data_IF_979826215463
#
_entry.id   IF_979826215463
#
_cell.length_a   1.000
_cell.length_b   1.000
_cell.length_c   1.000
_cell.angle_alpha   90.00
_cell.angle_beta   90.00
_cell.angle_gamma   90.00
#
_symmetry.space_group_name_H-M   'P 1'
#
loop_
_entity.id
_entity.type
_entity.pdbx_description
1 polymer ?
#
# COMPACT_ATOMS: atom_id res chain seq x y z
N UNK A 1 -45.84 -58.11 12.88
CA UNK A 1 -45.38 -57.02 13.54
C UNK A 1 -43.93 -56.53 13.54
N UNK A 2 -43.76 -56.17 12.47
CA UNK A 2 -42.07 -56.06 12.20
C UNK A 2 -41.53 -54.17 12.26
N UNK A 3 -40.99 -54.58 13.49
CA UNK A 3 -40.00 -53.26 13.50
C UNK A 3 -39.31 -52.63 12.61
N UNK A 4 -38.87 -51.95 11.66
CA UNK A 4 -37.93 -50.83 11.07
C UNK A 4 -37.59 -50.14 11.50
N UNK A 5 -36.07 -50.23 12.49
CA UNK A 5 -35.27 -49.30 12.96
C UNK A 5 -35.08 -48.45 11.90
N UNK A 6 -35.18 -46.96 11.74
CA UNK A 6 -34.46 -45.89 10.84
C UNK A 6 -32.89 -45.79 12.38
N UNK A 7 -31.88 -46.16 11.34
CA UNK A 7 -30.18 -45.38 11.64
C UNK A 7 -30.16 -43.86 10.86
N UNK A 8 -30.49 -42.78 11.44
CA UNK A 8 -30.17 -41.80 11.42
C UNK A 8 -28.46 -41.19 11.12
N UNK A 9 -27.79 -41.58 10.31
CA UNK A 9 -26.76 -41.01 10.01
C UNK A 9 -26.19 -39.89 9.94
N UNK A 10 -25.76 -38.99 10.88
CA UNK A 10 -25.52 -37.92 11.10
C UNK A 10 -23.73 -37.97 10.44
N UNK A 11 -23.97 -37.22 9.04
CA UNK A 11 -22.66 -36.58 8.76
C UNK A 11 -22.32 -35.49 9.27
N UNK A 12 -21.18 -35.63 10.38
CA UNK A 12 -20.47 -35.07 10.80
C UNK A 12 -19.76 -34.55 10.04
N UNK A 13 -19.66 -33.35 9.01
CA UNK A 13 -18.71 -32.28 8.67
C UNK A 13 -17.65 -32.06 9.55
N UNK A 14 -16.65 -32.52 9.66
CA UNK A 14 -15.89 -32.10 10.61
C UNK A 14 -14.71 -30.80 9.36
N UNK A 15 -14.98 -29.70 9.85
CA UNK A 15 -14.45 -28.96 9.03
C UNK A 15 -12.75 -28.84 9.49
N UNK A 16 -12.10 -29.42 9.20
CA UNK A 16 -10.16 -29.48 9.30
C UNK A 16 -10.09 -27.88 8.94
N UNK A 17 -9.85 -27.11 10.47
CA UNK A 17 -8.98 -25.48 9.65
C UNK A 17 -7.59 -26.23 9.95
N UNK A 18 -7.29 -26.49 8.19
CA UNK A 18 -5.61 -26.91 8.45
C UNK A 18 -5.42 -25.33 8.91
N UNK A 19 -4.29 -25.48 9.70
CA UNK A 19 -3.21 -24.42 10.42
C UNK A 19 -2.31 -23.74 9.39
N UNK A 20 -2.83 -22.82 8.50
CA UNK A 20 -1.97 -22.63 7.56
C UNK A 20 -0.56 -21.83 8.59
N UNK A 21 0.28 -22.96 7.74
CA UNK A 21 1.91 -22.14 7.92
C UNK A 21 1.78 -20.93 7.58
N UNK A 22 1.79 -20.03 7.68
CA UNK A 22 2.36 -19.03 7.08
C UNK A 22 2.46 -17.16 8.38
N UNK A 23 2.97 -15.68 7.78
CA UNK A 23 2.78 -15.31 9.07
C UNK A 23 2.05 -14.17 8.14
N UNK A 24 1.04 -13.55 8.47
CA UNK A 24 0.22 -12.62 8.01
C UNK A 24 0.62 -11.38 7.98
N UNK A 25 0.17 -11.04 6.45
CA UNK A 25 0.23 -9.94 5.76
C UNK A 25 1.60 -10.11 5.33
N UNK A 26 2.39 -11.06 5.31
CA UNK A 26 3.77 -11.82 4.38
C UNK A 26 3.71 -12.51 3.50
N UNK A 27 2.83 -13.97 4.29
CA UNK A 27 2.54 -14.91 3.47
C UNK A 27 1.30 -14.93 3.32
N UNK A 28 0.85 -15.74 2.18
CA UNK A 28 -0.43 -15.96 1.65
C UNK A 28 -1.40 -17.17 2.76
N UNK A 29 -2.07 -17.03 3.71
CA UNK A 29 -2.75 -17.02 4.86
C UNK A 29 -3.87 -17.58 4.67
N UNK A 30 -5.08 -16.89 3.36
CA UNK A 30 -5.91 -17.59 3.31
C UNK A 30 -6.22 -18.00 1.16
N UNK A 31 -6.88 -18.74 1.64
CA UNK A 31 -6.84 -19.62 -0.07
C UNK A 31 -7.70 -18.64 -0.79
N UNK A 32 -8.98 -17.63 -0.26
CA UNK A 32 -9.92 -17.44 -0.73
C UNK A 32 -10.06 -16.07 -0.43
N UNK A 33 -10.52 -15.61 -1.37
CA UNK A 33 -10.98 -14.13 -1.50
C UNK A 33 -12.45 -13.57 -2.08
N UNK A 34 -13.19 -12.83 -0.94
CA UNK A 34 -14.64 -12.20 -1.16
C UNK A 34 -14.32 -10.95 -1.61
N UNK A 35 -15.25 -10.45 -3.16
CA UNK A 35 -15.30 -9.10 -3.76
C UNK A 35 -16.85 -8.82 -3.20
N UNK A 36 -16.56 -7.30 -3.18
CA UNK A 36 -18.48 -6.67 -3.25
C UNK A 36 -17.97 -6.07 -3.96
N UNK A 37 -18.02 -5.44 -5.23
CA UNK A 37 -18.05 -4.87 -6.57
C UNK A 37 -19.20 -3.71 -6.38
N UNK A 38 -19.08 -2.94 -7.15
CA UNK A 38 -19.97 -1.70 -7.28
C UNK A 38 -20.11 -0.88 -6.16
N UNK A 39 -19.35 -0.72 -4.99
CA UNK A 39 -19.55 -0.03 -3.88
C UNK A 39 -19.51 1.37 -4.03
N UNK A 40 -21.00 2.32 -3.97
CA UNK A 40 -20.65 3.92 -4.13
C UNK A 40 -19.88 4.71 -3.31
N UNK A 41 -18.75 5.22 -3.40
CA UNK A 41 -18.05 5.94 -2.42
C UNK A 41 -18.48 7.65 -2.50
N UNK A 42 -18.46 8.10 -4.07
CA UNK A 42 -17.90 9.43 -4.26
C UNK A 42 -19.52 10.09 -4.84
N UNK A 43 -20.52 10.87 -5.11
CA UNK A 43 -20.67 11.75 -6.30
C UNK A 43 -20.28 12.75 -6.69
N UNK A 44 -19.99 13.28 -7.65
CA UNK A 44 -18.84 14.30 -8.13
C UNK A 44 -19.03 14.37 -9.36
N UNK A 45 -19.06 15.97 -9.68
CA UNK A 45 -19.26 16.15 -11.28
C UNK A 45 -17.89 16.31 -11.85
N UNK A 46 -18.17 15.58 -12.89
CA UNK A 46 -17.00 15.68 -14.29
C UNK A 46 -16.71 17.27 -14.53
N UNK A 47 -15.57 17.46 -15.28
CA UNK A 47 -15.24 18.31 -16.08
C UNK A 47 -15.91 18.65 -17.68
N UNK A 48 -16.74 19.79 -17.59
CA UNK A 48 -17.57 20.08 -18.58
C UNK A 48 -19.17 19.65 -18.50
N UNK A 49 -19.37 18.51 -16.98
CA UNK A 49 -20.76 18.08 -17.12
C UNK A 49 -21.66 18.57 -16.13
N UNK A 50 -22.59 18.87 -15.71
CA UNK A 50 -23.78 19.70 -15.16
C UNK A 50 -24.46 18.43 -14.08
N UNK A 51 -24.12 17.78 -14.45
CA UNK A 51 -24.57 16.05 -13.59
C UNK A 51 -23.85 15.38 -12.73
N UNK A 52 -24.23 14.93 -11.44
CA UNK A 52 -23.00 14.22 -10.71
C UNK A 52 -23.13 13.03 -11.41
N UNK A 53 -21.90 12.41 -11.34
CA UNK A 53 -21.28 10.90 -11.39
C UNK A 53 -21.19 10.18 -10.33
N UNK A 54 -21.75 9.42 -10.06
CA UNK A 54 -21.12 8.02 -9.21
C UNK A 54 -19.98 7.31 -9.69
N UNK A 55 -18.70 7.30 -8.43
CA UNK A 55 -17.89 6.84 -8.50
C UNK A 55 -18.21 4.96 -7.60
N UNK A 56 -17.36 4.59 -7.95
CA UNK A 56 -17.49 3.52 -7.32
C UNK A 56 -16.31 2.36 -7.40
N UNK A 57 -16.09 1.72 -5.83
CA UNK A 57 -14.55 0.69 -5.51
C UNK A 57 -15.24 -0.61 -5.71
N UNK A 58 -14.45 -1.69 -5.71
CA UNK A 58 -14.36 -2.95 -5.63
C UNK A 58 -13.75 -3.17 -4.42
N UNK A 59 -14.46 -3.68 -3.72
CA UNK A 59 -13.79 -4.69 -2.44
C UNK A 59 -13.53 -5.85 -2.06
N UNK A 60 -12.43 -6.02 -1.40
CA UNK A 60 -11.62 -7.26 -1.58
C UNK A 60 -10.93 -7.66 0.29
N UNK A 61 -12.15 -9.27 0.43
CA UNK A 61 -11.24 -9.41 1.68
C UNK A 61 -11.16 -11.08 2.05
N UNK A 62 -10.07 -11.29 2.61
CA UNK A 62 -10.20 -12.76 2.50
C UNK A 62 -11.04 -13.10 3.56
N UNK A 63 -11.48 -14.41 2.98
CA UNK A 63 -12.77 -15.38 3.09
C UNK A 63 -12.49 -15.83 4.54
N UNK A 64 -13.42 -15.70 5.29
CA UNK A 64 -13.34 -15.97 6.49
C UNK A 64 -12.59 -15.74 8.05
N UNK A 65 -12.16 -14.45 7.43
CA UNK A 65 -11.16 -14.08 8.81
C UNK A 65 -12.09 -12.99 9.26
N UNK A 66 -11.85 -12.96 10.61
CA UNK A 66 -12.51 -12.58 11.82
C UNK A 66 -11.67 -11.63 12.79
N UNK A 67 -10.68 -10.87 11.90
CA UNK A 67 -9.97 -9.87 12.56
C UNK A 67 -11.03 -8.92 12.52
N UNK A 68 -11.09 -7.70 13.48
CA UNK A 68 -11.98 -6.82 13.58
C UNK A 68 -11.41 -5.72 12.65
N UNK A 69 -10.25 -5.41 13.03
CA UNK A 69 -9.34 -4.29 12.37
C UNK A 69 -7.99 -4.24 11.33
N UNK A 70 -8.65 -4.42 9.74
CA UNK A 70 -7.16 -4.84 8.86
C UNK A 70 -6.64 -3.38 8.41
N UNK A 71 -5.69 -3.77 8.19
CA UNK A 71 -4.95 -2.83 7.37
C UNK A 71 -5.71 -3.02 5.86
N UNK A 72 -5.70 -1.66 5.20
CA UNK A 72 -6.29 -1.20 3.98
C UNK A 72 -5.45 -1.56 2.71
N UNK A 73 -5.28 -1.32 1.80
CA UNK A 73 -4.54 -1.30 0.18
C UNK A 73 -5.64 -0.19 -0.35
N UNK A 74 -5.64 0.84 -0.91
CA UNK A 74 -6.43 1.46 -1.84
C UNK A 74 -5.58 1.59 -3.59
N UNK A 75 -6.03 0.67 -4.01
CA UNK A 75 -5.47 0.79 -5.71
C UNK A 75 -5.93 2.02 -6.59
N UNK A 76 -5.28 2.42 -7.34
CA UNK A 76 -6.14 3.67 -8.42
C UNK A 76 -4.86 3.27 -9.52
N UNK A 77 -5.72 2.98 -10.30
CA UNK A 77 -4.84 2.63 -11.54
C UNK A 77 -4.76 3.56 -12.61
N UNK A 78 -4.06 3.26 -13.25
CA UNK A 78 -3.35 4.27 -14.30
C UNK A 78 -3.96 4.18 -15.94
N UNK A 79 -3.61 5.25 -16.79
CA UNK A 79 -4.73 5.50 -17.98
C UNK A 79 -4.32 7.25 -18.04
N UNK A 80 -3.56 7.71 -18.53
CA UNK A 80 -3.37 9.38 -18.27
C UNK A 80 -4.47 10.17 -18.15
N UNK A 81 -5.33 9.65 -17.06
CA UNK A 81 -6.76 10.02 -16.50
C UNK A 81 -8.06 10.89 -17.89
N UNK A 82 -7.89 9.01 -18.51
CA UNK A 82 -8.26 9.67 -19.95
C UNK A 82 -9.52 8.25 -20.06
N UNK A 83 -8.75 6.85 -19.56
CA UNK A 83 -9.04 5.57 -19.65
C UNK A 83 -8.74 5.00 -18.22
N UNK A 84 -9.50 3.81 -18.38
CA UNK A 84 -8.73 2.67 -17.06
C UNK A 84 -10.53 2.71 -16.58
N UNK A 85 -10.00 1.69 -15.56
CA UNK A 85 -11.46 1.35 -14.90
C UNK A 85 -10.91 0.19 -13.52
N UNK A 86 -11.41 0.61 -12.08
CA UNK A 86 -10.81 -0.52 -11.15
C UNK A 86 -11.25 -1.73 -11.61
N UNK A 87 -11.37 -2.58 -12.35
CA UNK A 87 -11.43 -3.45 -13.01
C UNK A 87 -9.98 -3.82 -13.89
N UNK A 88 -8.83 -2.84 -13.87
CA UNK A 88 -8.00 -3.38 -14.67
C UNK A 88 -6.94 -4.33 -14.02
N UNK A 89 -6.62 -5.54 -15.04
CA UNK A 89 -5.94 -6.77 -14.34
C UNK A 89 -5.08 -6.96 -13.39
N UNK A 90 -4.25 -5.72 -13.37
CA UNK A 90 -2.99 -5.65 -12.00
C UNK A 90 -3.76 -4.78 -10.93
N UNK A 91 -4.77 -4.47 -10.50
CA UNK A 91 -5.51 -3.88 -10.39
C UNK A 91 -6.25 -5.16 -9.08
N UNK A 92 -6.76 -5.99 -9.94
CA UNK A 92 -7.35 -6.90 -9.28
C UNK A 92 -6.32 -8.04 -8.94
N UNK A 93 -5.31 -8.01 -9.46
CA UNK A 93 -4.39 -8.38 -8.60
C UNK A 93 -3.72 -8.51 -7.58
N UNK A 94 -3.19 -7.04 -7.40
CA UNK A 94 -2.66 -6.62 -6.57
C UNK A 94 -3.77 -7.12 -5.52
N UNK A 95 -4.85 -6.10 -5.40
CA UNK A 95 -5.74 -6.32 -4.75
C UNK A 95 -6.77 -8.00 -3.85
N UNK A 96 -6.58 -9.41 -5.04
CA UNK A 96 -6.41 -10.53 -4.82
C UNK A 96 -5.14 -11.00 -3.99
N UNK A 97 -4.32 -10.51 -4.53
CA UNK A 97 -3.07 -11.08 -3.70
C UNK A 97 -2.97 -10.55 -1.99
N UNK A 98 -3.05 -9.13 -1.79
CA UNK A 98 -2.98 -8.55 -0.88
C UNK A 98 -4.20 -9.44 0.20
N UNK A 99 -5.22 -9.49 -0.35
CA UNK A 99 -5.97 -10.30 0.42
C UNK A 99 -6.35 -11.57 1.12
N UNK A 100 -5.37 -11.91 0.00
CA UNK A 100 -4.57 -13.38 0.49
C UNK A 100 -3.86 -13.58 1.38
N UNK A 101 -3.20 -12.58 1.91
CA UNK A 101 -1.87 -12.11 2.83
C UNK A 101 -2.73 -11.79 4.35
N UNK A 102 -4.11 -11.64 3.71
CA UNK A 102 -4.79 -10.93 4.93
C UNK A 102 -5.22 -9.36 5.41
N UNK A 103 -4.60 -8.48 4.32
CA UNK A 103 -4.95 -7.26 3.97
C UNK A 103 -6.74 -6.89 3.79
N UNK A 104 -6.83 -5.99 3.70
CA UNK A 104 -8.17 -5.63 3.00
C UNK A 104 -7.85 -4.64 2.05
N UNK A 105 -8.34 -4.82 0.62
CA UNK A 105 -7.95 -4.16 -0.19
C UNK A 105 -9.10 -3.35 -0.82
N UNK A 106 -8.86 -2.18 -1.63
CA UNK A 106 -10.27 -2.09 -2.73
C UNK A 106 -9.83 -1.26 -3.78
N UNK A 107 -10.39 -1.65 -5.11
CA UNK A 107 -9.77 -0.62 -6.81
C UNK A 107 -10.80 0.34 -6.85
N UNK A 108 -10.46 1.31 -6.89
CA UNK A 108 -11.46 2.64 -6.69
C UNK A 108 -11.42 3.19 -8.19
N UNK A 109 -12.90 3.70 -9.31
CA UNK A 109 -12.57 4.52 -9.84
C UNK A 109 -12.38 6.12 -9.69
N UNK A 110 -11.56 6.74 -10.45
CA UNK A 110 -11.85 8.12 -10.29
C UNK A 110 -12.82 9.01 -12.06
N UNK A 111 -12.68 10.32 -11.43
CA UNK A 111 -13.43 11.13 -13.08
C UNK A 111 -12.21 11.29 -13.61
N UNK A 112 -12.64 10.84 -15.05
CA UNK A 112 -11.89 10.96 -16.47
C UNK A 112 -11.89 11.91 -17.32
N UNK A 113 -11.24 12.34 -17.94
CA UNK A 113 -11.00 13.44 -18.92
C UNK A 113 -11.72 12.78 -20.76
N UNK A 114 -12.39 13.38 -21.41
CA UNK A 114 -12.59 13.35 -22.28
C UNK A 114 -11.32 13.73 -23.48
N UNK A 115 -10.92 12.46 -24.26
CA UNK A 115 -9.69 12.47 -25.05
C UNK A 115 -9.75 14.20 -26.18
N UNK A 116 -11.05 14.66 -25.99
CA UNK A 116 -11.44 15.72 -26.78
C UNK A 116 -10.70 17.20 -26.36
N UNK A 117 -10.16 16.99 -24.90
CA UNK A 117 -10.01 17.79 -23.79
C UNK A 117 -8.55 18.31 -23.47
N UNK A 118 -8.16 17.33 -24.22
CA UNK A 118 -6.44 17.03 -24.03
C UNK A 118 -5.32 18.50 -24.33
N UNK A 119 -5.08 18.62 -22.99
CA UNK A 119 -3.76 19.99 -22.67
C UNK A 119 -3.32 19.69 -21.76
N UNK A 120 -2.46 20.39 -21.47
CA UNK A 120 -1.35 20.48 -19.99
C UNK A 120 -2.22 21.15 -19.00
N UNK A 121 -3.25 22.39 -19.23
CA UNK A 121 -3.86 22.45 -18.03
C UNK A 121 -5.39 21.84 -17.76
N UNK A 122 -5.64 20.51 -18.50
CA UNK A 122 -6.66 19.80 -18.71
C UNK A 122 -5.98 18.93 -18.03
N UNK A 123 -4.74 18.06 -18.37
CA UNK A 123 -4.54 17.24 -17.55
C UNK A 123 -3.84 17.59 -16.24
N UNK A 124 -3.53 18.72 -15.44
CA UNK A 124 -3.61 19.36 -14.42
C UNK A 124 -4.46 19.34 -13.06
N UNK A 125 -5.73 19.70 -14.07
CA UNK A 125 -6.71 20.02 -13.49
C UNK A 125 -7.68 18.39 -13.43
N UNK A 126 -7.17 17.26 -14.14
CA UNK A 126 -7.77 15.61 -13.90
C UNK A 126 -7.20 15.37 -12.66
N UNK A 127 -5.27 15.13 -12.96
CA UNK A 127 -4.59 15.11 -11.50
C UNK A 127 -5.14 15.54 -10.59
N UNK A 128 -5.59 16.66 -10.41
CA UNK A 128 -5.77 17.43 -9.21
C UNK A 128 -7.78 16.72 -8.63
N UNK A 129 -7.93 16.28 -9.91
CA UNK A 129 -9.46 15.54 -9.60
C UNK A 129 -9.22 14.68 -9.28
N UNK A 130 -8.61 14.20 -9.29
CA UNK A 130 -8.42 12.43 -9.65
C UNK A 130 -7.72 12.33 -7.88
N UNK A 131 -6.75 13.11 -7.55
CA UNK A 131 -6.84 13.30 -6.06
C UNK A 131 -8.01 13.24 -4.91
N UNK A 132 -8.69 14.38 -5.44
CA UNK A 132 -9.80 14.94 -4.69
C UNK A 132 -10.79 13.65 -4.69
N UNK A 133 -10.71 13.04 -5.55
CA UNK A 133 -11.53 11.24 -5.80
C UNK A 133 -10.93 9.92 -4.85
N UNK A 134 -9.79 10.42 -4.95
CA UNK A 134 -9.02 9.08 -3.70
C UNK A 134 -8.90 9.46 -2.02
N UNK A 135 -8.90 10.87 -2.19
CA UNK A 135 -9.15 11.35 -0.60
C UNK A 135 -10.71 11.23 -0.31
N UNK A 136 -11.46 11.10 -1.24
CA UNK A 136 -12.80 10.64 -1.36
C UNK A 136 -12.71 9.43 -0.66
N UNK A 137 -12.41 8.55 -1.42
CA UNK A 137 -12.26 6.99 -0.98
C UNK A 137 -11.60 6.57 0.61
N UNK A 138 -10.45 7.27 0.56
CA UNK A 138 -9.82 7.65 2.26
C UNK A 138 -11.19 7.81 3.12
N UNK A 139 -11.83 8.94 3.20
CA UNK A 139 -12.84 9.40 3.71
C UNK A 139 -13.58 8.42 4.19
N UNK A 140 -14.48 8.16 2.94
CA UNK A 140 -15.31 6.96 3.06
C UNK A 140 -14.75 5.93 4.12
N UNK A 141 -13.72 5.15 3.87
CA UNK A 141 -13.46 3.84 4.62
C UNK A 141 -13.02 3.94 6.22
N UNK A 142 -12.44 5.53 6.12
CA UNK A 142 -12.46 6.19 7.49
C UNK A 142 -13.94 6.47 8.24
N UNK A 143 -14.89 6.74 7.65
CA UNK A 143 -16.44 6.76 8.26
C UNK A 143 -16.69 5.72 8.54
N UNK A 144 -16.45 4.78 7.35
CA UNK A 144 -17.15 3.32 7.48
C UNK A 144 -16.43 1.63 7.54
N UNK A 145 -15.64 2.78 8.51
CA UNK A 145 -14.33 1.16 8.92
C UNK A 145 -14.80 0.35 10.00
N UNK A 146 -15.92 0.46 10.40
CA UNK A 146 -16.47 -0.72 11.33
C UNK A 146 -16.92 -2.11 10.70
N UNK A 147 -17.68 -0.89 9.29
CA UNK A 147 -18.79 -1.75 8.59
C UNK A 147 -18.19 -2.91 7.69
N UNK A 148 -16.63 -2.25 6.86
CA UNK A 148 -15.68 -2.58 6.55
C UNK A 148 -14.20 -3.79 7.39
N UNK A 149 -14.11 -3.45 8.97
CA UNK A 149 -13.44 -3.92 9.31
C UNK A 149 -12.03 -3.34 9.53
N UNK A 150 -11.73 -2.48 8.92
CA UNK A 150 -10.51 -1.57 8.62
C UNK A 150 -10.36 -1.05 9.92
N UNK A 151 -8.81 -0.80 9.72
CA UNK A 151 -7.95 0.08 10.98
C UNK A 151 -8.15 0.90 10.17
N UNK A 152 -8.43 1.88 10.78
CA UNK A 152 -8.45 3.75 9.90
C UNK A 152 -7.38 4.14 9.72
N UNK A 153 -6.24 4.12 10.73
CA UNK A 153 -4.73 4.51 11.08
C UNK A 153 -3.83 3.89 10.09
N UNK A 154 -4.63 2.58 9.33
CA UNK A 154 -3.47 1.81 8.41
C UNK A 154 -4.53 1.79 7.00
N UNK A 155 -4.28 2.48 6.60
CA UNK A 155 -4.60 3.02 5.19
C UNK A 155 -3.40 3.19 4.61
N UNK A 156 -3.39 2.57 3.04
CA UNK A 156 -2.20 2.86 2.42
C UNK A 156 -2.82 3.09 0.80
N UNK A 157 -1.53 3.64 0.35
CA UNK A 157 -2.09 3.91 -1.44
C UNK A 157 -1.28 3.15 -2.45
N UNK A 158 -2.24 2.64 -3.65
CA UNK A 158 -0.98 1.93 -4.16
C UNK A 158 -1.47 2.60 -5.86
N UNK A 159 -0.60 3.24 -6.22
CA UNK A 159 -1.29 3.45 -7.50
C UNK A 159 0.16 3.40 -9.03
N UNK A 160 -0.72 3.20 -9.89
CA UNK A 160 0.33 3.15 -11.06
C UNK A 160 0.47 4.53 -12.19
N UNK A 161 1.19 5.13 -12.40
CA UNK A 161 1.53 5.69 -13.43
C UNK A 161 0.23 7.05 -13.68
N UNK A 162 -0.89 7.25 -13.75
CA UNK A 162 -1.65 8.96 -13.39
C UNK A 162 -2.50 8.03 -12.03
N UNK A 163 -2.60 7.06 -11.74
CA UNK A 163 -3.17 6.52 -10.53
C UNK A 163 -2.01 6.81 -9.03
N UNK A 164 -0.51 6.58 -9.53
CA UNK A 164 0.54 7.20 -8.85
C UNK A 164 0.44 9.26 -9.09
N UNK A 165 0.55 9.31 -9.99
CA UNK A 165 0.83 11.39 -9.52
C UNK A 165 -0.37 11.22 -9.20
N UNK A 166 -1.88 10.96 -9.25
CA UNK A 166 -3.24 10.96 -7.87
C UNK A 166 -2.88 10.66 -6.68
N UNK A 167 -2.36 9.74 -6.59
CA UNK A 167 -1.92 9.50 -4.79
C UNK A 167 -0.55 10.83 -4.77
N UNK A 168 0.15 10.66 -5.30
CA UNK A 168 0.70 11.57 -4.85
C UNK A 168 0.58 13.16 -4.62
N UNK A 169 -0.20 13.18 -5.40
CA UNK A 169 -1.25 14.55 -5.50
C UNK A 169 -2.23 15.34 -4.52
N UNK A 170 -2.58 13.62 -3.58
CA UNK A 170 -3.64 14.13 -2.53
C UNK A 170 -2.59 13.78 -1.17
N UNK A 171 -1.34 13.47 -1.57
CA UNK A 171 -0.52 13.69 -0.36
C UNK A 171 0.31 14.83 0.03
N UNK A 172 0.50 15.40 -1.09
CA UNK A 172 1.08 16.71 -1.15
C UNK A 172 1.02 18.07 -1.31
N UNK A 173 -0.14 18.01 -2.26
CA UNK A 173 -0.93 19.39 -2.85
C UNK A 173 -1.63 19.53 -1.61
N UNK A 174 -1.08 20.53 -0.65
CA UNK A 174 -2.23 21.88 0.38
C UNK A 174 -2.58 22.52 -0.90
N UNK A 175 -3.45 23.47 -0.08
CA UNK A 175 -4.31 24.72 -0.51
C UNK A 175 -3.24 25.81 -0.67
N UNK A 176 -2.33 25.72 -0.42
CA UNK A 176 -1.18 26.89 -0.90
C UNK A 176 -0.24 26.36 -2.34
N UNK A 177 -0.24 25.02 -2.55
CA UNK A 177 0.50 24.17 -3.81
C UNK A 177 -0.51 23.92 -4.37
N UNK A 178 -1.39 24.30 -4.95
CA UNK A 178 -2.75 24.13 -5.61
C UNK A 178 -2.63 24.88 -6.46
N UNK A 179 -2.57 24.17 -7.58
CA UNK A 179 -2.12 24.26 -8.84
C UNK A 179 -3.04 25.26 -9.80
N UNK A 180 -2.06 26.35 -10.57
CA UNK A 180 -3.16 27.20 -10.80
C UNK A 180 -4.16 27.41 -11.74
N UNK A 181 -4.44 26.34 -12.78
CA UNK A 181 -5.62 25.54 -13.38
C UNK A 181 -6.25 25.53 -12.59
N UNK A 182 -6.58 25.19 -11.41
CA UNK A 182 -7.96 24.24 -10.66
C UNK A 182 -8.87 25.35 -10.33
N UNK A 183 -8.11 26.82 -9.93
CA UNK A 183 -8.94 27.85 -9.92
C UNK A 183 -9.75 28.61 -11.47
N UNK A 184 -9.74 28.24 -12.32
CA UNK A 184 -10.44 28.13 -13.48
C UNK A 184 -11.83 28.17 -13.76
N UNK A 185 -13.05 28.60 -14.02
CA UNK A 185 -13.76 28.25 -14.04
C UNK A 185 -14.28 27.17 -14.64
N UNK A 186 -14.69 25.86 -14.19
CA UNK A 186 -15.16 26.25 -12.56
C UNK A 186 -14.46 25.85 -12.09
N UNK A 187 -14.10 26.25 -11.24
CA UNK A 187 -13.45 26.47 -9.89
C UNK A 187 -13.36 24.66 -9.49
N UNK A 188 -12.29 24.21 -8.92
CA UNK A 188 -12.77 22.42 -8.52
C UNK A 188 -12.94 22.77 -7.25
N UNK A 189 -12.61 23.79 -6.35
CA UNK A 189 -12.53 23.17 -4.70
C UNK A 189 -11.16 22.83 -4.29
N UNK A 190 -11.27 22.97 -3.08
CA UNK A 190 -10.31 22.17 -2.06
C UNK A 190 -9.91 20.91 -2.51
N UNK A 191 -9.15 19.96 -2.30
CA UNK A 191 -8.73 19.02 -1.97
C UNK A 191 -9.51 18.06 -1.34
N UNK A 192 -10.25 18.44 -0.62
CA UNK A 192 -11.38 17.49 -0.10
C UNK A 192 -12.85 18.01 -0.07
N UNK A 193 -13.10 18.94 -1.12
CA UNK A 193 -14.61 19.16 -1.34
C UNK A 193 -15.18 17.95 -2.09
N UNK A 194 -14.51 17.14 -2.70
CA UNK A 194 -14.80 16.01 -3.70
C UNK A 194 -16.00 14.85 -2.48
N UNK A 195 -16.73 14.17 -2.97
CA UNK A 195 -17.46 13.05 -1.88
C UNK A 195 -18.51 13.87 -1.29
N UNK A 196 -19.19 12.38 -0.34
CA UNK A 196 -20.51 13.16 0.10
C UNK A 196 -20.77 14.36 1.09
N UNK A 197 -21.59 14.66 1.72
CA UNK A 197 -21.02 15.83 2.44
C UNK A 197 -20.90 15.47 4.10
N UNK A 198 -21.19 13.88 4.36
CA UNK A 198 -20.82 13.41 5.64
C UNK A 198 -19.15 12.92 5.69
N UNK A 199 -18.37 13.05 4.58
CA UNK A 199 -17.21 13.40 4.79
C UNK A 199 -16.38 14.34 5.47
N UNK A 200 -17.02 15.91 5.68
CA UNK A 200 -16.88 16.96 6.03
C UNK A 200 -15.86 16.82 7.62
N UNK A 201 -14.60 17.23 7.66
CA UNK A 201 -13.82 17.04 9.01
C UNK A 201 -13.25 15.70 9.18
N UNK A 202 -13.65 14.81 8.11
CA UNK A 202 -12.35 13.11 8.22
C UNK A 202 -11.10 13.58 7.66
N UNK A 203 -10.05 13.11 8.18
CA UNK A 203 -8.59 13.08 7.65
C UNK A 203 -8.47 12.26 6.89
N UNK A 204 -8.19 12.78 5.52
CA UNK A 204 -8.06 11.73 4.44
C UNK A 204 -6.27 11.29 4.69
N UNK A 205 -5.47 11.23 5.91
CA UNK A 205 -4.39 11.31 6.65
C UNK A 205 -3.84 9.59 5.87
N UNK A 206 -2.92 9.39 5.68
CA UNK A 206 -2.72 7.54 5.14
C UNK A 206 -1.25 7.04 6.39
N UNK A 207 -1.23 5.86 6.31
CA UNK A 207 -0.10 5.44 6.64
C UNK A 207 1.13 5.35 5.77
N UNK A 208 0.86 5.59 4.44
CA UNK A 208 2.29 5.30 3.22
C UNK A 208 1.64 4.60 1.95
N UNK A 209 2.32 5.12 1.12
CA UNK A 209 2.06 4.64 -0.36
C UNK A 209 2.86 4.17 -1.37
N UNK A 210 2.55 3.41 -2.25
CA UNK A 210 3.34 3.04 -3.11
C UNK A 210 2.90 3.44 -4.45
N UNK A 211 3.89 4.35 -5.22
CA UNK A 211 3.67 4.85 -6.54
C UNK A 211 4.22 3.95 -7.35
N UNK A 212 3.92 3.41 -8.15
CA UNK A 212 4.64 2.80 -9.69
C UNK A 212 4.88 3.74 -10.68
N UNK A 213 6.12 4.33 -11.36
CA UNK A 213 6.19 5.29 -12.41
C UNK A 213 5.01 6.46 -12.43
N UNK A 214 5.00 7.01 -11.58
CA UNK A 214 4.52 8.36 -11.25
C UNK A 214 5.63 9.29 -11.21
N UNK A 215 5.02 10.54 -10.64
CA UNK A 215 5.48 11.66 -10.49
C UNK A 215 4.63 12.65 -9.68
N UNK A 216 5.71 14.05 -9.82
CA UNK A 216 4.57 15.04 -8.63
C UNK A 216 5.19 16.48 -9.67
N UNK A 217 4.61 17.54 -10.33
CA UNK A 217 4.96 18.33 -11.34
C UNK A 217 5.56 20.00 -10.57
N UNK A 218 6.12 19.27 -9.27
CA UNK A 218 6.84 20.26 -8.76
C UNK A 218 7.21 19.88 -7.31
N UNK A 219 8.71 19.84 -6.83
CA UNK A 219 9.35 19.18 -6.08
C UNK A 219 8.93 20.05 -4.62
N UNK A 220 8.91 21.02 -4.75
CA UNK A 220 8.68 21.56 -3.36
C UNK A 220 7.49 21.71 -2.67
N UNK A 221 6.63 20.65 -3.13
CA UNK A 221 5.05 20.29 -2.75
C UNK A 221 5.20 19.32 -1.68
N UNK A 222 6.46 18.91 -1.65
CA UNK A 222 6.42 17.55 -0.95
C UNK A 222 7.41 18.16 0.57
N UNK A 223 6.59 18.24 1.64
CA UNK A 223 6.56 18.57 2.98
C UNK A 223 7.33 17.66 4.02
N UNK A 224 8.33 18.17 4.70
CA UNK A 224 8.89 17.24 5.67
C UNK A 224 8.44 17.25 6.72
N UNK A 225 7.71 18.26 7.35
CA UNK A 225 6.86 18.22 8.54
C UNK A 225 5.62 17.28 8.57
N UNK A 226 5.32 16.94 7.38
CA UNK A 226 4.14 16.61 7.06
C UNK A 226 4.10 14.98 6.32
N UNK A 227 5.02 14.22 6.28
CA UNK A 227 5.85 13.51 5.45
C UNK A 227 5.47 12.14 5.92
N UNK A 228 4.84 11.62 5.00
CA UNK A 228 4.00 10.25 5.44
C UNK A 228 5.20 9.48 4.03
N UNK A 229 5.33 8.16 4.66
CA UNK A 229 6.15 7.24 3.85
C UNK A 229 5.81 6.59 2.66
N UNK A 230 7.10 6.50 1.64
CA UNK A 230 6.69 6.30 0.25
C UNK A 230 7.93 5.08 0.09
N UNK A 231 7.36 4.07 -1.40
CA UNK A 231 8.12 3.11 -1.40
C UNK A 231 7.42 3.69 -3.55
N UNK A 232 9.00 3.94 -3.74
CA UNK A 232 9.01 3.80 -5.60
C UNK A 232 8.65 3.49 -5.93
N UNK A 233 8.44 2.65 -7.11
CA UNK A 233 9.05 1.70 -7.94
C UNK A 233 9.14 2.05 -9.51
N UNK A 234 10.07 2.33 -10.36
CA UNK A 234 10.38 3.29 -11.61
C UNK A 234 11.21 2.64 -12.72
N UNK A 235 11.28 2.02 -14.27
CA UNK A 235 11.68 2.06 -14.44
C UNK A 235 12.65 2.98 -15.44
N UNK A 236 13.93 2.34 -15.37
CA UNK A 236 14.63 3.40 -15.78
C UNK A 236 14.56 4.27 -17.26
N UNK A 237 14.41 4.03 -18.76
CA UNK A 237 13.72 4.06 -19.18
C UNK A 237 12.71 3.99 -19.63
N UNK A 238 11.87 4.89 -18.51
CA UNK A 238 10.40 5.24 -18.82
C UNK A 238 10.10 6.67 -19.69
N UNK A 239 9.65 6.67 -20.83
CA UNK A 239 9.35 7.82 -21.63
C UNK A 239 7.85 8.36 -21.88
N UNK A 240 7.16 7.44 -20.64
CA UNK A 240 5.55 8.09 -20.43
C UNK A 240 5.40 9.03 -19.41
N UNK A 241 5.99 8.85 -17.80
CA UNK A 241 6.00 9.56 -17.63
C UNK A 241 7.90 9.56 -16.66
N UNK A 242 8.31 10.59 -17.27
CA UNK A 242 10.13 10.54 -17.15
C UNK A 242 10.28 9.94 -15.28
N UNK A 243 11.15 9.09 -15.87
CA UNK A 243 12.08 8.35 -14.48
C UNK A 243 13.01 9.75 -13.46
N UNK A 244 13.50 10.71 -13.84
CA UNK A 244 14.04 11.66 -13.44
C UNK A 244 13.14 13.19 -13.28
N UNK A 245 13.37 13.48 -14.81
CA UNK A 245 12.50 14.69 -14.63
C UNK A 245 12.45 14.91 -16.15
N UNK A 246 11.26 15.78 -16.86
CA UNK A 246 11.22 15.76 -18.33
C UNK A 246 9.54 15.95 -18.44
N UNK A 247 8.80 15.94 -19.82
CA UNK A 247 7.99 16.07 -20.22
C UNK A 247 7.58 14.83 -20.41
N UNK A 248 6.14 14.51 -19.90
CA UNK A 248 5.21 13.56 -20.10
C UNK A 248 4.87 13.30 -21.70
N UNK A 249 5.13 11.96 -22.56
CA UNK A 249 4.97 11.05 -23.55
C UNK A 249 6.38 11.97 -24.55
N UNK A 250 7.26 12.20 -24.22
CA UNK A 250 8.18 12.70 -24.55
C UNK A 250 8.62 12.27 -25.97
N UNK A 251 8.68 11.31 -26.35
CA UNK A 251 8.97 10.58 -27.46
C UNK A 251 7.04 10.68 -28.36
N UNK A 252 6.10 11.23 -28.05
CA UNK A 252 4.77 10.81 -28.86
C UNK A 252 4.62 12.64 -29.70
N UNK A 253 5.31 13.45 -29.79
CA UNK A 253 5.52 14.75 -30.05
C UNK A 253 4.15 15.21 -29.85
N UNK A 254 3.35 15.18 -28.74
CA UNK A 254 2.28 15.54 -27.83
C UNK A 254 2.86 16.76 -27.43
N UNK A 255 2.02 17.68 -28.21
CA UNK A 255 2.72 19.25 -27.86
C UNK A 255 1.45 19.60 -26.51
N UNK A 256 2.12 20.10 -25.14
CA UNK A 256 1.62 20.64 -23.89
C UNK A 256 1.37 19.58 -23.23
N UNK A 257 2.61 19.09 -22.91
CA UNK A 257 2.58 17.49 -22.17
C UNK A 257 2.91 17.92 -20.80
N UNK A 258 2.46 18.06 -19.48
CA UNK A 258 3.29 18.26 -18.28
C UNK A 258 4.55 18.01 -17.95
N UNK A 259 5.33 18.75 -17.05
CA UNK A 259 6.23 18.92 -16.99
C UNK A 259 6.52 17.82 -15.63
N UNK A 260 7.17 16.78 -15.52
CA UNK A 260 7.03 16.08 -14.05
C UNK A 260 8.22 15.45 -13.88
N UNK A 261 8.23 16.10 -12.17
CA UNK A 261 9.89 15.08 -11.91
C UNK A 261 9.75 13.54 -10.62
N UNK A 262 9.86 12.69 -11.82
CA UNK A 262 9.65 11.17 -11.47
C UNK A 262 9.94 10.62 -10.13
N UNK A 263 10.57 9.16 -10.53
CA UNK A 263 10.85 8.84 -8.79
C UNK A 263 12.38 8.99 -8.24
N UNK A 264 12.72 9.48 -9.35
CA UNK A 264 14.19 9.84 -8.80
C UNK A 264 14.48 10.47 -8.71
N UNK A 265 14.19 11.77 -9.54
CA UNK A 265 13.96 13.15 -8.91
C UNK A 265 13.11 13.03 -7.10
N UNK A 266 12.18 12.99 -7.40
CA UNK A 266 11.91 12.62 -5.92
C UNK A 266 12.43 11.98 -4.86
N UNK A 267 13.59 10.95 -4.91
CA UNK A 267 14.40 10.28 -3.93
C UNK A 267 15.45 11.18 -4.13
N UNK A 268 15.69 11.53 -4.63
CA UNK A 268 17.04 12.60 -4.49
C UNK A 268 16.87 13.96 -3.84
N UNK A 269 15.85 14.08 -4.25
CA UNK A 269 14.83 15.86 -3.06
C UNK A 269 15.06 15.19 -1.97
N UNK A 270 14.29 13.60 -1.25
CA UNK A 270 14.10 13.52 -0.32
C UNK A 270 15.38 12.93 0.69
N UNK A 271 16.10 12.50 -0.25
CA UNK A 271 17.83 12.76 0.55
C UNK A 271 18.50 14.05 0.95
N UNK A 272 18.11 15.04 -0.38
CA UNK A 272 18.65 16.28 -0.18
C UNK A 272 18.07 16.68 1.45
N UNK A 273 16.59 16.89 1.53
CA UNK A 273 16.01 17.42 2.75
C UNK A 273 16.47 16.34 4.17
N UNK A 274 17.17 15.27 3.70
CA UNK A 274 17.34 14.03 5.46
C UNK A 274 16.84 13.22 5.83
N UNK A 275 15.19 12.88 5.25
CA UNK A 275 14.63 11.90 5.07
C UNK A 275 14.71 10.84 4.46
N UNK A 276 14.83 9.63 5.46
CA UNK A 276 15.22 8.36 5.34
C UNK A 276 14.09 7.37 5.44
N UNK A 277 12.90 7.90 5.83
CA UNK A 277 11.91 6.66 5.51
C UNK A 277 10.81 6.89 4.22
N UNK A 278 11.74 6.50 3.45
CA UNK A 278 11.19 5.63 2.17
C UNK A 278 11.73 5.06 1.10
N UNK A 279 11.45 4.11 0.23
CA UNK A 279 12.07 3.41 -0.44
C UNK A 279 12.00 3.87 -1.98
N UNK A 280 13.09 3.13 -2.73
CA UNK A 280 13.45 4.13 -4.15
C UNK A 280 13.59 2.29 -5.29
N UNK A 281 12.96 2.02 -5.47
CA UNK A 281 13.40 0.77 -6.48
C UNK A 281 13.19 0.98 -8.16
N UNK A 282 14.61 1.54 -8.64
CA UNK A 282 14.74 1.12 -10.08
C UNK A 282 14.84 0.02 -10.46
N UNK A 283 14.04 0.05 -11.84
CA UNK A 283 14.13 -1.31 -12.68
C UNK A 283 15.26 -1.19 -13.89
N UNK A 284 15.91 -1.31 -14.15
CA UNK A 284 17.38 -1.33 -15.10
C UNK A 284 16.92 -1.85 -16.92
N UNK A 285 16.88 -0.70 -17.43
CA UNK A 285 16.35 -0.97 -18.79
C UNK A 285 14.95 -1.30 -18.86
N UNK A 286 14.02 -0.83 -17.95
CA UNK A 286 12.62 -1.43 -18.11
C UNK A 286 11.78 0.43 -18.59
N UNK A 287 11.10 0.23 -19.23
CA UNK A 287 10.13 1.39 -19.60
C UNK A 287 8.86 1.17 -18.99
N UNK A 288 7.82 2.31 -19.32
CA UNK A 288 6.97 2.24 -18.64
C UNK A 288 5.68 1.09 -18.60
N UNK A 289 5.36 1.00 -17.30
CA UNK A 289 3.96 -0.14 -17.35
C UNK A 289 4.55 -1.35 -17.38
N UNK A 290 6.41 -2.09 -17.11
CA UNK A 290 6.96 -2.97 -17.76
C UNK A 290 6.52 -4.48 -17.27
N UNK A 291 5.51 -4.47 -16.38
CA UNK A 291 5.01 -6.04 -15.64
C UNK A 291 3.80 -6.30 -16.29
N UNK A 292 3.47 -4.95 -17.68
CA UNK A 292 2.12 -5.76 -18.97
C UNK A 292 2.75 -5.27 -20.00
N UNK A 293 2.33 -6.92 -20.63
CA UNK A 293 2.59 -6.73 -22.03
C UNK A 293 1.64 -5.64 -22.97
N UNK A 294 2.07 -5.91 -24.21
CA UNK A 294 1.50 -5.00 -25.25
C UNK A 294 -0.32 -5.34 -25.55
N UNK A 295 -0.42 -6.68 -24.60
CA UNK A 295 -2.22 -6.97 -24.62
C UNK A 295 -2.37 -7.01 -23.38
N UNK A 296 -1.88 -5.63 -22.21
CA UNK A 296 -1.93 -5.44 -20.97
C UNK A 296 -2.13 -6.99 -20.03
N UNK A 297 -1.28 -7.85 -20.59
CA UNK A 297 -1.27 -8.79 -19.58
C UNK A 297 -0.24 -8.83 -19.06
N UNK A 298 -0.26 -9.53 -17.69
CA UNK A 298 0.58 -9.35 -16.57
C UNK A 298 1.89 -10.37 -16.73
N UNK A 299 3.24 -9.86 -16.81
CA UNK A 299 4.55 -10.29 -17.00
C UNK A 299 4.56 -11.39 -15.45
N UNK A 300 4.71 -11.95 -15.11
CA UNK A 300 4.01 -12.94 -13.89
C UNK A 300 5.40 -12.62 -13.26
N UNK A 301 6.44 -12.94 -13.64
CA UNK A 301 7.92 -12.23 -12.93
C UNK A 301 8.24 -11.16 -12.16
N UNK A 302 8.08 -10.30 -13.86
CA UNK A 302 8.19 -8.66 -12.62
C UNK A 302 6.85 -8.01 -12.06
N UNK A 303 5.99 -8.68 -12.43
CA UNK A 303 4.92 -8.45 -11.27
C UNK A 303 5.28 -9.07 -9.60
N UNK A 304 5.29 -9.93 -9.48
CA UNK A 304 5.93 -10.78 -8.65
C UNK A 304 6.69 -9.88 -7.87
N UNK A 305 7.63 -9.31 -8.42
CA UNK A 305 8.89 -8.83 -8.22
C UNK A 305 8.56 -7.24 -7.35
N UNK A 306 7.58 -6.71 -7.96
CA UNK A 306 6.96 -5.61 -7.99
C UNK A 306 6.16 -5.95 -6.79
N UNK A 307 5.47 -6.99 -6.64
CA UNK A 307 4.20 -7.34 -5.32
C UNK A 307 5.20 -7.34 -4.41
N UNK A 308 6.61 -8.03 -4.35
CA UNK A 308 7.79 -8.47 -3.14
C UNK A 308 7.66 -7.36 -2.57
N UNK A 309 8.48 -6.20 -3.42
CA UNK A 309 8.70 -4.89 -2.60
C UNK A 309 7.36 -4.34 -2.36
N UNK A 310 6.18 -4.00 -2.42
CA UNK A 310 4.98 -3.49 -2.24
C UNK A 310 4.84 -4.31 -0.83
N UNK A 311 4.81 -5.88 -0.89
CA UNK A 311 4.30 -6.31 0.40
C UNK A 311 5.56 -6.41 1.59
N UNK A 312 6.59 -6.13 1.44
CA UNK A 312 7.57 -5.73 2.32
C UNK A 312 7.66 -4.76 3.05
N UNK A 313 7.28 -3.57 2.05
CA UNK A 313 7.09 -2.04 2.61
C UNK A 313 5.93 -1.99 3.37
N UNK A 314 4.75 -2.39 3.25
CA UNK A 314 3.66 -2.13 3.30
C UNK A 314 3.67 -3.50 5.10
N UNK A 315 4.47 -4.59 4.91
CA UNK A 315 4.73 -5.15 6.28
C UNK A 315 5.39 -4.11 7.18
N UNK A 316 6.32 -3.59 6.58
CA UNK A 316 7.70 -2.57 7.60
C UNK A 316 6.67 -1.36 8.03
N UNK A 317 5.57 -1.09 7.67
CA UNK A 317 5.33 0.23 7.90
C UNK A 317 3.89 -0.38 8.24
N UNK A 318 3.26 -1.23 8.78
CA UNK A 318 2.15 -1.65 9.80
C UNK A 318 2.33 -1.27 11.14
N UNK A 319 3.39 -0.74 11.42
CA UNK A 319 3.53 0.08 13.14
C UNK A 319 1.79 -1.09 14.00
N UNK A 320 2.18 -2.42 14.11
CA UNK A 320 1.97 -3.04 14.81
C UNK A 320 2.20 -2.66 16.14
N UNK A 321 2.54 -1.28 17.06
CA UNK A 321 2.48 -0.89 18.32
C UNK A 321 1.69 -1.65 19.11
N UNK A 322 2.35 -3.37 19.43
CA UNK A 322 1.99 -3.69 20.41
C UNK A 322 1.39 -3.35 21.38
N UNK A 323 -0.48 -2.89 21.11
CA UNK A 323 -1.01 -2.85 22.76
C UNK A 323 -0.68 -4.01 23.42
N UNK A 324 0.68 -4.24 24.57
CA UNK A 324 0.71 -4.92 24.88
C UNK A 324 0.02 -3.96 26.22
N UNK A 325 -1.39 -5.28 26.63
CA UNK A 325 -2.23 -4.27 27.90
C UNK A 325 -1.24 -4.07 28.80
N UNK A 326 -1.25 -3.56 29.28
CA UNK A 326 -0.15 -2.49 30.54
C UNK A 326 0.29 -3.14 31.77
N UNK A 327 -0.20 -4.72 31.53
CA UNK A 327 -0.46 -5.40 32.37
C UNK A 327 0.79 -6.50 32.37
N UNK A 328 1.56 -6.92 30.66
CA UNK A 328 2.73 -7.59 30.50
C UNK A 328 3.51 -6.74 29.46
N UNK A 329 4.64 -6.35 30.65
CA UNK A 329 5.59 -6.33 30.03
C UNK A 329 6.78 -7.22 29.24
N UNK A 330 6.40 -7.57 28.36
CA UNK A 330 7.23 -8.41 27.57
C UNK A 330 8.48 -8.17 27.45
N UNK A 331 9.54 -8.45 28.53
CA UNK A 331 10.56 -8.22 28.37
C UNK A 331 11.66 -9.00 27.09
N UNK A 332 11.45 -8.82 26.18
CA UNK A 332 12.69 -9.57 25.86
C UNK A 332 13.91 -9.04 26.24
N UNK A 333 14.54 -9.88 26.45
CA UNK A 333 16.36 -9.14 26.92
C UNK A 333 17.19 -10.29 25.61
N UNK A 334 18.02 -9.46 25.51
CA UNK A 334 19.13 -9.69 23.87
C UNK A 334 20.01 -9.30 24.81
N UNK A 335 21.12 -10.22 24.38
CA UNK A 335 22.57 -10.19 25.02
C UNK A 335 23.12 -11.31 24.49
N UNK A 336 24.76 -10.62 23.99
CA UNK A 336 25.44 -9.46 24.56
C UNK A 336 25.03 -8.46 23.28
N UNK A 337 24.80 -7.16 23.74
CA UNK A 337 24.72 -6.31 22.77
C UNK A 337 25.50 -5.40 23.14
N UNK A 338 27.05 -4.59 22.43
CA UNK A 338 26.55 -5.36 21.30
C UNK A 338 27.21 -7.17 21.36
N UNK A 339 26.88 -7.28 19.95
CA UNK A 339 27.06 -8.69 19.71
C UNK A 339 28.51 -8.90 18.69
N UNK A 340 28.96 -10.36 18.87
CA UNK A 340 30.56 -10.60 18.32
C UNK A 340 30.03 -11.71 17.48
N UNK A 341 30.01 -13.03 17.93
CA UNK A 341 29.69 -13.89 17.52
C UNK A 341 28.19 -14.88 17.23
N UNK A 342 27.61 -14.62 18.84
CA UNK A 342 26.23 -14.80 18.66
C UNK A 342 25.81 -13.74 19.28
N UNK A 343 24.03 -14.15 19.28
CA UNK A 343 23.20 -13.32 19.88
C UNK A 343 22.25 -13.71 20.33
N UNK A 344 21.57 -13.59 21.59
CA UNK A 344 20.81 -14.53 22.57
C UNK A 344 19.75 -13.72 22.88
N UNK A 345 18.35 -14.31 22.15
CA UNK A 345 16.98 -13.59 22.69
C UNK A 345 16.58 -14.36 23.59
N UNK A 346 16.25 -13.80 25.18
CA UNK A 346 15.29 -14.37 26.20
C UNK A 346 13.96 -14.05 26.49
N UNK A 347 13.07 -14.24 26.55
CA UNK A 347 11.57 -14.24 26.18
C UNK A 347 10.28 -14.88 27.29
N UNK A 348 10.12 -15.00 28.16
CA UNK A 348 9.35 -15.88 29.06
C UNK A 348 7.64 -15.60 28.78
N UNK A 349 7.15 -14.50 27.73
CA UNK A 349 6.27 -13.56 28.12
C UNK A 349 5.35 -14.02 26.39
N UNK A 350 6.28 -13.85 25.39
CA UNK A 350 5.61 -13.77 23.89
C UNK A 350 5.62 -15.85 23.35
N UNK A 351 5.78 -17.15 23.87
CA UNK A 351 5.43 -17.71 23.81
C UNK A 351 4.49 -18.44 24.85
N UNK A 352 3.42 -17.60 25.96
CA UNK A 352 2.68 -17.96 26.28
C UNK A 352 1.55 -18.06 25.25
N UNK A 353 1.48 -17.27 23.77
CA UNK A 353 0.73 -17.54 22.91
C UNK A 353 0.95 -18.18 22.24
N UNK A 354 1.99 -19.13 22.03
CA UNK A 354 2.06 -19.67 21.28
C UNK A 354 3.59 -19.26 20.76
N UNK A 355 4.28 -20.38 19.24
CA UNK A 355 5.46 -20.06 18.59
C UNK A 355 5.06 -18.86 17.39
N UNK A 356 6.25 -17.87 17.73
CA UNK A 356 6.23 -16.63 16.68
C UNK A 356 7.42 -16.84 15.95
N UNK A 357 7.11 -15.90 15.24
CA UNK A 357 7.93 -15.48 13.95
C UNK A 357 9.06 -14.41 14.26
N UNK A 358 10.63 -14.39 14.22
CA UNK A 358 11.60 -13.80 14.52
C UNK A 358 12.07 -13.09 13.28
N UNK A 359 12.38 -12.11 12.66
CA UNK A 359 12.90 -11.86 11.04
C UNK A 359 13.72 -10.54 12.00
N UNK A 360 15.15 -11.19 11.04
CA UNK A 360 16.14 -9.85 11.71
C UNK A 360 16.78 -9.21 10.41
N UNK A 361 16.70 -7.89 10.49
CA UNK A 361 17.32 -7.00 9.08
C UNK A 361 18.56 -5.66 9.21
N UNK A 362 18.59 -5.71 8.37
CA UNK A 362 20.11 -4.86 8.87
C UNK A 362 19.58 -2.91 8.46
N UNK A 363 19.95 -2.35 8.75
CA UNK A 363 19.80 -0.85 8.21
C UNK A 363 19.46 0.01 7.02
N UNK A 364 19.37 -1.45 5.94
CA UNK A 364 19.23 -1.47 4.72
C UNK A 364 17.46 -2.40 4.45
N UNK A 365 17.24 -2.80 5.52
CA UNK A 365 16.24 -3.70 5.34
C UNK A 365 16.22 -5.24 4.40
N UNK A 366 17.91 -5.16 4.41
CA UNK A 366 18.20 -6.82 3.66
C UNK A 366 17.70 -8.04 4.73
N UNK A 367 17.03 -8.80 4.67
CA UNK A 367 16.55 -10.11 5.83
C UNK A 367 18.17 -10.85 5.61
N UNK A 368 18.57 -10.50 6.97
CA UNK A 368 19.57 -11.60 7.42
C UNK A 368 19.22 -13.11 8.22
N UNK A 369 17.88 -13.16 8.78
CA UNK A 369 17.46 -14.64 9.03
C UNK A 369 16.26 -14.26 9.30
N UNK A 370 14.93 -15.29 9.02
CA UNK A 370 13.83 -15.77 9.45
C UNK A 370 13.36 -16.55 9.82
N UNK A 371 12.95 -17.02 10.89
CA UNK A 371 12.55 -18.37 12.06
C UNK A 371 11.80 -18.07 12.59
N UNK A 372 10.97 -19.34 12.46
CA UNK A 372 10.17 -19.61 13.40
C UNK A 372 10.88 -19.65 15.17
N UNK A 373 10.06 -19.17 16.04
CA UNK A 373 10.97 -19.40 17.25
C UNK A 373 10.05 -20.34 18.38
N UNK A 374 10.31 -21.33 18.76
CA UNK A 374 9.21 -22.11 20.03
C UNK A 374 9.74 -22.01 21.21
N UNK A 375 11.14 -21.92 21.64
CA UNK A 375 12.06 -21.49 22.52
C UNK A 375 12.03 -20.50 23.49
N UNK A 376 11.84 -20.46 24.79
CA UNK A 376 12.28 -19.18 25.62
C UNK A 376 14.08 -18.92 25.10
N UNK A 377 14.67 -19.16 24.94
CA UNK A 377 15.78 -18.94 24.98
C UNK A 377 15.91 -19.48 23.62
N UNK A 378 16.66 -18.23 22.71
CA UNK A 378 17.01 -18.87 21.07
C UNK A 378 18.43 -18.20 20.88
N UNK A 379 18.76 -18.63 20.07
CA UNK A 379 20.64 -18.09 19.41
C UNK A 379 20.66 -17.77 18.17
N UNK A 380 20.92 -16.60 18.00
CA UNK A 380 21.59 -16.52 16.25
C UNK A 380 22.48 -16.73 16.38
N UNK A 381 23.33 -17.29 15.16
CA UNK A 381 24.93 -16.89 14.56
C UNK A 381 24.97 -15.69 14.00
N UNK A 382 25.65 -14.76 14.31
CA UNK A 382 25.87 -13.57 14.04
C UNK A 382 27.42 -12.97 13.23
N UNK A 383 27.92 -14.12 13.63
CA UNK A 383 29.55 -13.97 13.42
C UNK A 383 30.04 -13.91 11.87
N UNK A 384 29.12 -14.12 10.86
CA UNK A 384 29.23 -13.91 9.54
C UNK A 384 28.58 -12.72 8.80
N UNK A 385 27.60 -11.46 10.01
CA UNK A 385 27.58 -10.81 9.81
C UNK A 385 28.41 -9.33 9.62
N UNK A 386 28.17 -7.93 8.96
CA UNK A 386 28.98 -6.98 8.83
C UNK A 386 28.63 -5.98 10.25
N UNK A 387 29.76 -5.67 10.77
CA UNK A 387 29.60 -4.83 11.85
C UNK A 387 28.71 -3.71 11.59
N UNK A 388 27.33 -3.45 12.20
CA UNK A 388 26.19 -2.66 11.96
C UNK A 388 25.24 -2.39 13.28
N UNK A 389 24.01 -1.68 12.58
CA UNK A 389 23.53 -2.12 13.89
C UNK A 389 22.05 -2.81 12.89
N UNK A 390 20.75 -3.86 13.18
CA UNK A 390 20.32 -4.57 13.02
C UNK A 390 18.55 -4.50 13.77
N UNK A 391 17.57 -4.51 13.56
CA UNK A 391 16.66 -4.58 13.61
C UNK A 391 15.96 -6.34 13.97
N UNK A 392 15.44 -6.52 15.08
CA UNK A 392 14.83 -8.06 15.48
C UNK A 392 13.42 -7.74 15.16
N UNK A 393 12.62 -8.23 14.33
CA UNK A 393 11.09 -7.75 14.59
C UNK A 393 10.76 -9.74 14.57
N UNK A 394 9.75 -9.41 15.82
CA UNK A 394 9.08 -10.41 16.32
C UNK A 394 7.50 -11.00 16.26
N UNK A 395 7.38 -11.52 15.39
CA UNK A 395 5.57 -11.29 14.91
C UNK A 395 4.66 -12.97 15.39
N UNK A 396 3.66 -12.82 16.13
CA UNK A 396 2.46 -13.15 16.31
C UNK A 396 0.91 -12.68 15.90
N UNK A 397 0.27 -13.93 15.29
CA UNK A 397 -0.98 -13.70 15.39
C UNK A 397 -1.96 -12.15 15.40
N UNK A 398 -1.00 -11.68 13.99
CA UNK A 398 -1.31 -10.14 13.76
C UNK A 398 -0.51 -9.16 14.74
N UNK A 399 0.21 -9.36 15.29
CA UNK A 399 0.88 -8.11 15.91
C UNK A 399 2.38 -8.58 16.34
N UNK A 400 3.23 -7.22 16.13
CA UNK A 400 4.88 -7.60 15.98
C UNK A 400 4.98 -6.61 16.78
N UNK A 401 6.38 -6.74 17.09
CA UNK A 401 7.11 -5.76 17.95
C UNK A 401 8.92 -5.44 17.29
N UNK A 402 9.39 -4.37 17.18
CA UNK A 402 10.89 -4.71 16.98
C UNK A 402 11.97 -3.97 18.30
N UNK A 403 13.26 -4.54 18.32
CA UNK A 403 14.00 -3.87 18.94
C UNK A 403 15.32 -4.29 18.25
N UNK A 404 16.25 -3.35 18.33
CA UNK A 404 17.52 -3.09 17.68
C UNK A 404 18.75 -3.94 18.70
N UNK A 405 19.31 -4.30 17.92
CA UNK A 405 21.10 -4.46 18.74
C UNK A 405 22.03 -4.44 17.52
N UNK A 406 23.26 -4.43 18.51
CA UNK A 406 24.35 -4.37 17.61
C UNK A 406 25.63 -5.09 17.08
N UNK A 407 26.07 -5.07 16.11
CA UNK A 407 26.81 -6.42 16.09
C UNK A 407 28.53 -5.13 15.83
N UNK A 408 29.41 -6.14 16.63
CA UNK A 408 30.76 -5.44 16.39
C UNK A 408 31.50 -6.59 15.48
#
# INVERSE_FOLDING_TARGET
MCSTLLAAFAFLLSNRVVAQSGTRFLDPVFDEVVTTEAVPFSSTIREGETTPTTLYLDFYEPEGDTMAARPLVITVFGGAFVTGSRDYVDMVAYCTRLAKLGYAAASIDYRLLSWLQLSESALMRDAYMAAQDVSSAIRFFKLHNEDYRIDPERIFLLGNSAGSIAILAEMFIGEEERPEPTFTEPDLGTMHSAGFEEYAGISPQVAGAIPHWGGVNALDVIDVEEYTPICMIHGTEDLIVPYDSGYCFANFSLPYMPYMYGSHAIASHLESMGVTDFEFHPFEGEEHAFYLDASYQIDEEKFSQCFGITRDFLWMHLDYAVSVPESATAMVEVYPNPATESIVFHDETLLQNGPYQLQVMDVLGREMTNVLVSSSHFSIDVSGWPSGVYVARFGQDGSCFSLTFVKD
#
